data_IF_474696042628
#
_entry.id   IF_474696042628
#
_cell.length_a   1.000
_cell.length_b   1.000
_cell.length_c   1.000
_cell.angle_alpha   90.00
_cell.angle_beta   90.00
_cell.angle_gamma   90.00
#
_symmetry.space_group_name_H-M   'P 1'
#
loop_
_entity.id
_entity.type
_entity.pdbx_description
1 polymer ?
#
# COMPACT_ATOMS: atom_id res chain seq x y z
N UNK A 1 2.00 7.29 9.03
CA UNK A 1 1.73 7.63 7.21
C UNK A 1 2.93 6.36 6.99
N UNK A 2 2.67 5.84 5.91
CA UNK A 2 3.36 4.76 4.91
C UNK A 2 4.85 5.59 4.43
N UNK A 3 5.72 5.10 4.33
CA UNK A 3 6.97 5.79 4.40
C UNK A 3 7.48 5.29 3.04
N UNK A 4 8.27 5.83 2.13
CA UNK A 4 8.58 5.68 1.15
C UNK A 4 10.27 5.42 1.07
N UNK A 5 11.18 4.71 1.08
CA UNK A 5 12.46 4.38 1.33
C UNK A 5 13.25 4.62 0.19
N UNK A 6 13.88 5.01 -0.31
CA UNK A 6 15.16 4.22 -1.64
C UNK A 6 16.24 4.67 -0.89
N UNK A 7 16.71 3.19 -0.92
CA UNK A 7 18.20 2.90 -0.12
C UNK A 7 19.35 1.90 -1.37
N UNK A 8 20.88 2.59 -0.87
CA UNK A 8 21.50 1.50 -2.22
C UNK A 8 21.47 0.33 -0.48
N UNK A 9 21.32 -0.98 -1.29
CA UNK A 9 21.74 -2.37 -0.49
C UNK A 9 23.13 -2.29 -0.96
N UNK A 10 23.99 -2.88 0.45
CA UNK A 10 25.04 -3.29 0.60
C UNK A 10 25.27 -5.10 1.11
N UNK A 11 26.25 -5.76 0.77
CA UNK A 11 26.74 -6.68 1.04
C UNK A 11 27.89 -7.25 2.26
N UNK A 12 27.42 -7.35 3.48
CA UNK A 12 28.51 -7.40 4.47
C UNK A 12 28.62 -8.29 5.61
N UNK A 13 29.17 -8.18 6.65
CA UNK A 13 28.92 -8.65 7.55
C UNK A 13 27.72 -8.57 8.33
N UNK A 14 26.86 -9.14 9.14
CA UNK A 14 25.57 -9.15 10.47
C UNK A 14 26.25 -9.19 11.75
N UNK A 15 25.34 -8.90 12.52
CA UNK A 15 25.86 -8.90 14.39
C UNK A 15 26.44 -10.31 14.45
N UNK A 16 25.75 -11.17 13.82
CA UNK A 16 25.84 -12.76 13.72
C UNK A 16 27.10 -13.42 13.42
N UNK A 17 27.86 -12.74 12.79
CA UNK A 17 28.63 -13.08 11.98
C UNK A 17 28.55 -13.38 10.30
N UNK A 18 27.25 -13.54 10.45
CA UNK A 18 26.42 -14.31 9.07
C UNK A 18 27.23 -12.92 7.89
N UNK A 19 26.81 -13.58 6.56
CA UNK A 19 27.38 -12.53 5.35
C UNK A 19 25.45 -12.41 4.97
N UNK A 20 25.19 -10.81 4.88
CA UNK A 20 23.83 -11.01 4.29
C UNK A 20 23.41 -9.40 3.66
N UNK A 21 22.29 -9.42 2.76
CA UNK A 21 22.24 -7.91 2.50
C UNK A 21 21.32 -7.18 3.49
N UNK A 22 21.66 -5.86 2.84
CA UNK A 22 21.40 -5.09 4.20
C UNK A 22 20.73 -3.77 3.49
N UNK A 23 20.00 -2.83 3.84
CA UNK A 23 19.48 -1.35 3.25
C UNK A 23 19.30 -0.46 4.85
N UNK A 24 20.03 0.19 4.57
CA UNK A 24 20.03 1.34 5.80
C UNK A 24 18.77 2.18 5.91
N UNK A 25 18.36 1.93 7.60
CA UNK A 25 17.33 2.82 7.73
C UNK A 25 17.84 4.21 8.57
N UNK A 26 18.37 4.34 8.20
CA UNK A 26 19.25 6.15 8.86
C UNK A 26 18.06 6.96 8.62
N UNK A 27 18.01 7.30 7.79
CA UNK A 27 17.00 8.74 7.28
C UNK A 27 15.39 8.09 7.84
N UNK A 28 14.82 6.84 7.06
CA UNK A 28 13.86 6.78 8.34
C UNK A 28 13.79 6.86 9.82
N UNK A 29 14.46 6.27 10.40
CA UNK A 29 14.85 6.08 12.02
C UNK A 29 15.12 7.79 12.38
N UNK A 30 15.68 8.76 11.34
CA UNK A 30 15.81 10.29 11.93
C UNK A 30 14.25 10.78 11.87
N UNK A 31 13.22 10.05 11.11
CA UNK A 31 11.83 10.85 10.72
C UNK A 31 10.90 9.74 11.75
N UNK A 32 11.07 8.37 11.71
CA UNK A 32 10.83 8.28 12.98
C UNK A 32 11.22 7.41 13.66
N UNK A 33 11.59 8.32 15.23
CA UNK A 33 12.74 7.97 15.82
C UNK A 33 12.51 6.81 16.55
N UNK A 34 11.36 6.35 16.82
CA UNK A 34 10.81 5.41 17.98
C UNK A 34 10.87 3.63 16.94
N UNK A 35 11.38 3.95 15.74
CA UNK A 35 11.92 2.80 15.02
C UNK A 35 13.10 1.83 15.95
N UNK A 36 13.09 0.94 16.45
CA UNK A 36 14.29 0.26 17.20
C UNK A 36 14.69 -1.00 16.29
N UNK A 37 15.60 -1.74 17.42
CA UNK A 37 16.44 -2.80 17.01
C UNK A 37 15.27 -4.44 16.95
N UNK A 38 15.37 -5.05 16.90
CA UNK A 38 15.21 -6.20 17.16
C UNK A 38 13.36 -6.66 16.61
N UNK A 39 12.71 -5.10 15.94
CA UNK A 39 11.28 -5.38 15.85
C UNK A 39 11.20 -5.61 14.31
N UNK A 40 9.73 -5.68 13.93
CA UNK A 40 9.78 -6.19 12.34
C UNK A 40 8.96 -4.69 11.76
N UNK A 41 9.12 -4.78 10.16
CA UNK A 41 8.89 -3.90 9.40
C UNK A 41 8.48 -4.56 8.24
N UNK A 42 7.02 -4.49 8.12
CA UNK A 42 6.00 -4.97 6.78
C UNK A 42 6.49 -3.55 5.97
N UNK A 43 6.60 -4.26 4.48
CA UNK A 43 6.94 -3.27 3.34
C UNK A 43 6.91 -3.90 1.88
N UNK A 44 5.94 -3.20 1.27
CA UNK A 44 5.96 -3.15 -0.23
C UNK A 44 7.78 -2.98 -1.00
N UNK A 45 8.04 -4.05 -1.69
CA UNK A 45 9.32 -3.71 -2.64
C UNK A 45 8.29 -3.26 -3.49
N UNK A 46 8.84 -1.74 -4.47
CA UNK A 46 8.33 -1.09 -5.48
C UNK A 46 9.23 -1.53 -6.84
N UNK A 47 10.54 -0.99 -6.95
CA UNK A 47 11.32 -1.45 -7.52
C UNK A 47 12.55 -1.37 -7.51
N UNK A 48 13.61 -2.34 -8.42
CA UNK A 48 15.10 -2.21 -8.38
C UNK A 48 15.46 -1.88 -9.23
N UNK A 49 16.96 -1.11 -9.28
CA UNK A 49 17.71 -0.99 -9.82
C UNK A 49 18.87 -1.05 -9.62
N UNK A 50 20.01 -1.09 -10.68
CA UNK A 50 21.34 -1.89 -10.58
C UNK A 50 22.41 -0.63 -10.22
N UNK A 51 23.36 -0.87 -9.91
CA UNK A 51 24.66 0.09 -9.55
C UNK A 51 24.55 1.79 -10.70
N UNK A 52 24.39 1.44 -11.63
CA UNK A 52 23.95 2.42 -12.87
C UNK A 52 22.93 3.19 -13.12
N UNK A 53 21.66 2.50 -12.22
CA UNK A 53 20.33 3.48 -11.82
C UNK A 53 19.92 2.62 -12.95
N UNK A 54 19.74 1.89 -13.47
CA UNK A 54 19.03 1.07 -15.03
C UNK A 54 18.05 0.42 -14.13
N UNK A 55 16.88 0.88 -14.60
CA UNK A 55 15.62 -0.31 -13.77
C UNK A 55 15.82 -1.63 -14.14
N UNK A 56 15.91 -2.53 -13.29
CA UNK A 56 16.02 -4.27 -13.34
C UNK A 56 14.82 -4.61 -13.13
N UNK A 57 14.05 -4.49 -12.08
CA UNK A 57 13.00 -4.76 -11.58
C UNK A 57 11.90 -3.86 -11.26
N UNK A 58 10.54 -3.36 -11.76
CA UNK A 58 9.18 -3.12 -11.22
C UNK A 58 8.81 -4.09 -10.96
N UNK A 59 8.25 -4.29 -9.67
CA UNK A 59 7.17 -5.14 -9.33
C UNK A 59 5.63 -4.86 -9.08
N UNK A 60 5.12 -5.43 -10.45
CA UNK A 60 3.81 -5.14 -10.36
C UNK A 60 3.35 -6.18 -10.43
N UNK A 61 1.91 -6.86 -9.30
CA UNK A 61 1.88 -6.42 -8.31
C UNK A 61 2.79 -5.96 -7.16
N UNK A 62 2.85 -4.96 -6.32
CA UNK A 62 3.88 -4.98 -5.39
C UNK A 62 3.73 -6.02 -4.66
N UNK A 63 5.10 -6.48 -3.88
CA UNK A 63 5.39 -7.63 -3.31
C UNK A 63 5.62 -6.98 -1.91
N UNK A 64 4.61 -7.77 -0.96
CA UNK A 64 4.62 -7.53 0.89
C UNK A 64 5.68 -8.18 1.15
N UNK A 65 6.56 -7.93 2.11
CA UNK A 65 8.11 -8.42 2.65
C UNK A 65 7.41 -8.32 4.09
N UNK A 66 7.78 -8.54 4.69
CA UNK A 66 8.37 -8.24 6.31
C UNK A 66 9.72 -9.05 7.09
N UNK A 67 10.58 -7.76 7.42
CA UNK A 67 11.76 -8.36 7.74
C UNK A 67 11.88 -7.79 9.25
N UNK A 68 13.29 -8.47 10.15
CA UNK A 68 13.17 -7.75 11.19
C UNK A 68 14.58 -6.23 10.93
N UNK A 69 14.59 -5.45 11.54
CA UNK A 69 15.50 -4.68 11.84
C UNK A 69 16.61 -4.78 12.78
N UNK A 70 17.74 -4.80 11.94
CA UNK A 70 19.27 -5.30 12.58
C UNK A 70 20.20 -4.25 13.04
N UNK A 71 21.16 -3.98 13.32
CA UNK A 71 22.13 -3.41 12.73
C UNK A 71 23.27 -4.16 11.81
N UNK A 72 24.14 -2.84 10.91
CA UNK A 72 25.26 -2.99 10.49
C UNK A 72 26.18 -2.18 10.53
N UNK A 73 27.69 -3.10 10.89
CA UNK A 73 28.62 -2.02 11.42
C UNK A 73 29.54 -1.31 10.26
N UNK A 74 29.19 0.18 10.39
CA UNK A 74 29.37 0.89 8.78
C UNK A 74 31.05 1.41 9.53
N UNK A 75 31.54 1.03 8.53
CA UNK A 75 33.00 1.25 8.47
C UNK A 75 33.51 2.76 8.42
N UNK A 76 32.49 3.22 7.52
CA UNK A 76 33.10 4.90 7.36
C UNK A 76 32.63 5.71 8.49
N UNK A 77 31.66 5.35 9.27
CA UNK A 77 30.80 6.23 10.13
C UNK A 77 31.47 5.35 11.78
N UNK A 78 32.11 4.41 11.79
CA UNK A 78 33.04 3.70 12.98
C UNK A 78 31.89 3.54 13.87
N UNK A 79 30.42 3.15 13.38
CA UNK A 79 29.95 2.99 14.19
C UNK A 79 28.38 1.71 13.55
N UNK A 80 27.83 1.19 14.85
CA UNK A 80 26.50 0.45 14.01
C UNK A 80 25.51 1.92 13.98
N UNK A 81 24.83 1.06 12.80
CA UNK A 81 24.05 1.73 11.91
C UNK A 81 22.26 0.49 12.04
N UNK A 82 21.01 1.55 11.95
CA UNK A 82 20.28 0.97 11.92
C UNK A 82 19.63 0.21 10.59
N UNK A 83 19.35 -0.99 10.37
CA UNK A 83 19.91 -1.62 8.92
C UNK A 83 17.99 -2.79 8.66
N UNK A 84 17.32 -3.15 7.64
CA UNK A 84 17.07 -3.81 7.37
C UNK A 84 17.78 -4.94 6.91
N UNK A 85 17.67 -6.25 7.45
CA UNK A 85 18.25 -7.21 6.94
C UNK A 85 17.77 -8.36 5.93
N UNK A 86 18.56 -7.98 4.62
CA UNK A 86 17.72 -8.94 3.82
C UNK A 86 18.52 -10.44 3.50
N UNK A 87 17.49 -12.00 3.84
CA UNK A 87 18.15 -12.62 3.69
C UNK A 87 19.09 -13.12 2.39
N UNK A 88 20.14 -14.13 2.72
CA UNK A 88 20.45 -14.08 1.07
C UNK A 88 19.62 -14.93 0.00
N UNK A 89 18.62 -15.80 0.64
CA UNK A 89 17.81 -16.97 -0.08
C UNK A 89 16.72 -15.61 -1.13
N UNK A 90 16.07 -14.80 0.03
CA UNK A 90 15.58 -14.24 -0.34
C UNK A 90 16.19 -12.95 -1.75
N UNK A 91 17.28 -12.58 -1.47
CA UNK A 91 17.77 -11.64 -1.97
C UNK A 91 18.39 -12.04 -3.64
N UNK A 92 18.43 -13.42 -3.74
CA UNK A 92 18.96 -14.61 -4.86
C UNK A 92 17.41 -14.62 -5.31
N UNK A 93 16.18 -14.86 -4.88
CA UNK A 93 14.77 -14.69 -5.50
C UNK A 93 14.11 -13.67 -5.84
N UNK A 94 14.76 -12.60 -5.41
CA UNK A 94 14.63 -10.99 -5.55
C UNK A 94 15.38 -10.65 -6.69
N UNK A 95 16.82 -11.53 -6.66
CA UNK A 95 17.75 -10.57 -8.15
C UNK A 95 18.38 -9.60 -7.33
N UNK A 96 18.36 -9.44 -6.17
CA UNK A 96 18.91 -8.13 -5.13
C UNK A 96 20.29 -8.53 -5.42
N UNK A 97 21.36 -7.39 -5.96
CA UNK A 97 22.95 -7.91 -5.77
C UNK A 97 22.91 -6.81 -4.96
N UNK A 98 24.47 -6.52 -4.82
CA UNK A 98 25.27 -5.21 -3.96
C UNK A 98 25.39 -4.42 -4.78
N UNK A 99 25.04 -2.84 -4.08
CA UNK A 99 24.93 -1.73 -4.52
C UNK A 99 23.99 -1.16 -5.73
N UNK A 100 23.15 -2.39 -5.63
CA UNK A 100 21.69 -2.18 -6.18
C UNK A 100 20.97 -0.91 -5.26
N UNK A 101 19.97 -0.30 -5.68
CA UNK A 101 19.36 0.65 -5.35
C UNK A 101 17.91 -0.12 -5.32
N UNK A 102 17.15 -0.11 -4.22
CA UNK A 102 15.87 -0.25 -3.84
C UNK A 102 14.93 0.55 -3.31
N UNK A 103 13.69 0.65 -4.07
CA UNK A 103 13.01 1.72 -3.30
C UNK A 103 11.89 0.68 -2.41
N UNK A 104 11.36 1.04 -1.37
CA UNK A 104 10.21 0.11 -0.55
C UNK A 104 9.69 0.89 0.00
N UNK A 105 8.16 1.04 0.20
CA UNK A 105 7.16 1.40 0.90
C UNK A 105 6.79 0.73 2.26
N UNK A 106 7.30 1.66 3.18
CA UNK A 106 6.60 0.45 4.65
C UNK A 106 5.19 0.85 5.27
N UNK A 107 4.65 0.50 5.52
CA UNK A 107 3.73 -0.06 6.10
C UNK A 107 3.19 -0.15 6.86
N UNK A 108 3.91 -0.88 7.89
CA UNK A 108 4.02 -1.36 9.39
C UNK A 108 4.64 -1.43 10.06
N UNK A 109 4.88 -1.16 11.53
CA UNK A 109 5.90 -1.12 12.78
C UNK A 109 5.50 -2.40 13.45
N UNK A 110 6.26 -3.56 13.77
CA UNK A 110 6.05 -4.19 15.14
C UNK A 110 4.63 -4.79 14.99
N UNK A 111 3.98 -5.35 13.70
CA UNK A 111 2.45 -5.48 13.49
C UNK A 111 1.59 -4.26 13.97
N UNK A 112 1.47 -2.74 14.21
CA UNK A 112 1.11 -1.91 13.99
C UNK A 112 1.39 -0.93 12.49
N UNK A 113 0.15 -0.87 11.86
CA UNK A 113 0.09 -0.08 11.00
C UNK A 113 0.19 1.59 10.75
N UNK A 114 1.06 2.03 9.89
CA UNK A 114 1.47 3.71 9.59
C UNK A 114 0.15 3.99 9.61
N UNK A 115 0.07 5.35 10.12
CA UNK A 115 -1.24 6.18 9.98
C UNK A 115 -1.15 6.29 8.59
N UNK A 116 -2.99 5.66 7.77
CA UNK A 116 -2.98 5.95 6.48
C UNK A 116 -3.28 7.29 5.98
N UNK A 117 -3.74 7.29 4.57
CA UNK A 117 -4.18 8.42 3.86
C UNK A 117 -2.96 9.47 3.26
N UNK A 118 -1.66 9.41 3.55
CA UNK A 118 -0.47 10.34 3.24
C UNK A 118 0.53 9.01 3.24
N UNK A 119 1.58 9.77 2.49
CA UNK A 119 2.58 8.98 2.09
C UNK A 119 3.86 9.99 2.42
N UNK A 120 4.51 9.30 3.07
CA UNK A 120 5.93 10.57 3.63
C UNK A 120 6.97 9.79 2.90
N UNK A 121 7.71 10.76 2.07
CA UNK A 121 9.02 10.45 1.24
C UNK A 121 10.10 10.76 2.60
N UNK A 122 10.98 9.92 2.61
CA UNK A 122 11.99 9.91 3.92
C UNK A 122 13.18 10.69 3.16
N UNK A 123 13.57 10.94 2.12
CA UNK A 123 14.85 11.52 2.05
C UNK A 123 14.46 11.83 0.00
N UNK A 124 15.47 12.77 -0.63
CA UNK A 124 15.65 13.34 -1.73
C UNK A 124 15.42 12.04 -2.86
N UNK A 125 15.91 11.02 -2.72
CA UNK A 125 15.67 9.70 -3.22
C UNK A 125 14.65 9.02 -3.41
N UNK A 126 13.90 9.07 -2.29
CA UNK A 126 12.42 8.85 -2.24
C UNK A 126 11.90 9.56 -2.87
N UNK A 127 11.83 10.62 -2.70
CA UNK A 127 10.98 11.93 -4.19
C UNK A 127 11.40 11.39 -5.24
N UNK A 128 12.61 11.47 -6.00
CA UNK A 128 12.99 11.10 -7.07
C UNK A 128 12.29 9.55 -7.34
N UNK A 129 12.23 8.49 -7.05
CA UNK A 129 11.92 7.04 -7.21
C UNK A 129 9.86 7.22 -7.20
N UNK A 130 9.69 7.83 -6.15
CA UNK A 130 7.91 8.56 -6.35
C UNK A 130 7.69 9.40 -7.20
N UNK A 131 8.60 10.02 -8.52
CA UNK A 131 7.90 10.37 -9.42
C UNK A 131 7.41 9.89 -10.53
N UNK A 132 8.30 8.28 -10.58
CA UNK A 132 7.56 6.54 -11.64
C UNK A 132 6.33 6.42 -10.93
N UNK A 133 6.02 6.69 -9.84
CA UNK A 133 4.04 6.31 -9.58
C UNK A 133 3.55 6.83 -10.14
N UNK A 134 2.36 5.98 -11.04
CA UNK A 134 1.30 6.83 -11.16
C UNK A 134 0.32 7.38 -10.14
N UNK A 135 -0.36 7.95 -10.12
CA UNK A 135 -1.57 8.52 -9.07
C UNK A 135 -2.02 6.91 -8.79
N UNK A 136 -2.45 6.22 -9.42
CA UNK A 136 -3.99 5.07 -8.85
C UNK A 136 -2.48 4.27 -7.64
N UNK A 137 -0.70 3.48 -8.41
CA UNK A 137 0.01 3.54 -7.46
C UNK A 137 -0.03 4.34 -6.38
N UNK A 138 0.18 5.38 -6.16
CA UNK A 138 0.67 6.41 -5.41
C UNK A 138 -0.98 6.31 -4.82
N UNK A 139 -2.18 6.44 -4.56
CA UNK A 139 -3.13 6.23 -4.64
C UNK A 139 -3.21 5.35 -3.14
N UNK A 140 -3.25 4.07 -4.02
CA UNK A 140 -3.09 2.51 -3.52
C UNK A 140 -2.33 2.49 -2.47
N UNK A 141 -1.04 2.56 -2.64
CA UNK A 141 -0.06 2.72 -1.19
C UNK A 141 0.05 3.17 0.00
N UNK A 142 -1.07 4.85 -0.15
CA UNK A 142 -1.53 5.26 0.54
C UNK A 142 -2.37 4.79 2.07
N UNK A 143 -3.38 3.88 1.15
CA UNK A 143 -4.45 2.81 2.34
C UNK A 143 -4.16 2.41 2.58
N UNK A 144 -3.22 2.31 3.59
CA UNK A 144 -2.55 1.55 5.40
C UNK A 144 -2.99 1.01 5.90
N UNK A 145 -4.66 0.47 5.68
CA UNK A 145 -6.04 0.70 6.63
C UNK A 145 -5.71 -0.27 7.94
N UNK A 146 -6.19 -0.10 8.83
CA UNK A 146 -6.59 -1.06 10.27
C UNK A 146 -7.96 -1.91 10.21
N UNK A 147 -8.66 -0.80 9.51
CA UNK A 147 -10.44 -1.45 9.60
C UNK A 147 -10.44 -2.52 8.13
N UNK A 148 -10.87 -3.86 8.87
CA UNK A 148 -10.68 -5.16 8.27
C UNK A 148 -11.35 -5.02 6.58
N UNK A 149 -12.84 -4.22 6.54
CA UNK A 149 -13.55 -4.39 5.19
C UNK A 149 -12.94 -2.98 4.29
N UNK A 150 -12.47 -1.99 5.15
CA UNK A 150 -11.71 -1.19 3.76
C UNK A 150 -10.80 -1.99 3.52
N UNK A 151 -9.68 -2.78 4.60
CA UNK A 151 -8.85 -3.58 4.06
C UNK A 151 -8.83 -4.29 3.02
N UNK A 152 -10.02 -5.18 3.08
CA UNK A 152 -10.53 -5.89 2.26
C UNK A 152 -11.12 -5.22 0.91
N UNK A 153 -11.81 -3.73 0.99
CA UNK A 153 -11.99 -3.14 -0.11
C UNK A 153 -10.77 -2.89 -0.76
N UNK A 154 -9.88 -2.47 -0.58
CA UNK A 154 -8.32 -2.10 -0.91
C UNK A 154 -7.64 -2.96 -1.96
N UNK A 155 -8.00 -4.28 -1.26
CA UNK A 155 -7.04 -5.54 -1.81
C UNK A 155 -8.00 -5.64 -2.86
N UNK A 156 -9.18 -5.45 -3.09
CA UNK A 156 -9.95 -5.30 -4.79
C UNK A 156 -9.29 -4.65 -5.61
N UNK A 157 -9.16 -3.35 -5.37
CA UNK A 157 -8.52 -2.35 -5.44
C UNK A 157 -7.11 -2.45 -6.20
N UNK A 158 -5.84 -3.25 -5.45
CA UNK A 158 -5.23 -3.66 -5.93
C UNK A 158 -4.98 -4.79 -6.77
N UNK A 159 -6.07 -5.78 -6.87
CA UNK A 159 -6.19 -6.47 -7.65
C UNK A 159 -6.67 -6.10 -9.51
N UNK A 160 -7.70 -5.31 -9.09
CA UNK A 160 -8.24 -4.54 -10.16
C UNK A 160 -6.69 -3.71 -10.90
N UNK A 161 -5.74 -2.97 -10.03
CA UNK A 161 -5.01 -2.64 -10.68
C UNK A 161 -4.02 -3.46 -11.29
N UNK A 162 -4.15 -4.47 -10.89
CA UNK A 162 -2.72 -5.64 -11.34
C UNK A 162 -3.50 -6.11 -12.50
N UNK A 163 -4.74 -6.44 -12.48
CA UNK A 163 -5.53 -7.05 -14.23
C UNK A 163 -5.28 -5.51 -15.16
N UNK A 164 -5.28 -4.82 -14.57
CA UNK A 164 -5.05 -3.48 -15.62
C UNK A 164 -4.01 -3.68 -16.16
N UNK A 165 -2.93 -3.90 -15.07
CA UNK A 165 -1.02 -3.83 -15.85
C UNK A 165 -0.87 -4.75 -16.82
N UNK A 166 -1.96 -6.01 -16.44
CA UNK A 166 -1.92 -7.46 -17.53
C UNK A 166 -2.92 -7.33 -18.99
N UNK A 167 -3.60 -5.84 -18.88
CA UNK A 167 -4.95 -5.39 -19.49
C UNK A 167 -6.00 -6.28 -19.85
N UNK A 168 -6.03 -7.18 -18.47
CA UNK A 168 -7.51 -7.48 -18.60
C UNK A 168 -8.01 -6.80 -17.82
N UNK A 169 -8.83 -5.89 -18.94
CA UNK A 169 -10.00 -4.92 -18.53
C UNK A 169 -10.86 -5.09 -17.77
N UNK A 170 -11.61 -6.43 -17.85
CA UNK A 170 -12.75 -7.09 -17.31
C UNK A 170 -12.72 -7.82 -16.18
N UNK A 171 -11.73 -8.10 -16.03
CA UNK A 171 -11.58 -8.69 -14.69
C UNK A 171 -11.19 -7.82 -13.83
N UNK A 172 -10.66 -6.51 -14.02
CA UNK A 172 -10.38 -5.43 -13.05
C UNK A 172 -11.49 -4.90 -12.86
N UNK A 173 -12.64 -4.34 -13.93
CA UNK A 173 -13.87 -4.08 -13.93
C UNK A 173 -14.40 -4.80 -12.80
N UNK A 174 -14.85 -6.18 -12.80
CA UNK A 174 -14.89 -7.20 -12.02
C UNK A 174 -14.57 -7.19 -10.28
N UNK A 175 -12.82 -6.81 -9.79
CA UNK A 175 -12.66 -6.72 -8.95
C UNK A 175 -12.97 -5.51 -8.10
N UNK A 176 -12.97 -3.95 -9.23
CA UNK A 176 -13.47 -2.70 -8.43
C UNK A 176 -14.99 -2.99 -8.28
N UNK A 177 -15.79 -3.79 -9.05
CA UNK A 177 -17.27 -4.43 -8.32
C UNK A 177 -17.31 -4.70 -7.07
N UNK A 178 -16.89 -5.60 -6.83
CA UNK A 178 -16.33 -6.69 -5.46
C UNK A 178 -16.03 -5.90 -4.61
N UNK A 179 -14.84 -4.95 -4.54
CA UNK A 179 -14.82 -3.42 -3.95
C UNK A 179 -15.88 -2.55 -3.48
N UNK A 180 -16.29 -1.78 -4.55
CA UNK A 180 -17.45 -1.24 -4.18
C UNK A 180 -18.98 -1.91 -3.54
N UNK A 181 -19.18 -3.10 -4.46
CA UNK A 181 -20.75 -3.74 -4.37
C UNK A 181 -20.42 -4.30 -2.67
N UNK A 182 -19.52 -5.59 -3.02
CA UNK A 182 -20.05 -6.82 -1.90
C UNK A 182 -19.27 -6.20 -0.91
N UNK A 183 -18.22 -5.35 -0.80
CA UNK A 183 -17.40 -4.95 0.91
C UNK A 183 -18.26 -3.95 0.66
N UNK A 184 -17.81 -2.58 0.01
CA UNK A 184 -18.45 -1.56 0.67
C UNK A 184 -19.86 -1.05 0.89
N UNK A 185 -20.49 -1.47 0.16
CA UNK A 185 -22.10 -1.13 -0.10
C UNK A 185 -22.99 -2.27 0.79
N UNK A 186 -22.23 -3.56 0.59
CA UNK A 186 -22.96 -4.57 1.21
C UNK A 186 -22.79 -5.21 2.71
N UNK A 187 -20.93 -4.83 3.06
CA UNK A 187 -20.75 -5.22 4.56
C UNK A 187 -20.29 -4.19 5.14
N UNK A 188 -19.59 -2.92 4.95
CA UNK A 188 -19.05 -1.65 5.50
C UNK A 188 -20.71 -0.61 5.84
N UNK A 189 -20.82 -0.30 4.98
CA UNK A 189 -22.36 0.67 5.14
C UNK A 189 -23.39 0.33 5.51
N UNK A 190 -23.89 -1.06 5.82
CA UNK A 190 -24.80 -1.14 7.31
C UNK A 190 -24.62 -1.33 8.82
N UNK A 191 -22.87 -1.32 8.26
CA UNK A 191 -22.17 -1.38 9.75
C UNK A 191 -21.64 0.17 10.39
N UNK A 192 -22.51 1.30 8.95
CA UNK A 192 -21.91 2.81 9.86
C UNK A 192 -22.99 3.26 10.72
N UNK A 193 -22.80 3.83 12.13
CA UNK A 193 -23.26 4.54 12.69
C UNK A 193 -22.72 6.22 12.83
N UNK A 194 -23.98 6.34 12.84
CA UNK A 194 -23.58 8.08 12.84
C UNK A 194 -23.92 9.08 13.90
N UNK A 195 -23.30 9.76 14.48
CA UNK A 195 -23.30 10.76 15.36
C UNK A 195 -23.76 12.12 14.87
N UNK A 196 -25.19 12.64 15.38
CA UNK A 196 -25.33 13.71 15.27
C UNK A 196 -26.30 13.60 14.18
N UNK A 197 -26.23 15.21 13.30
CA UNK A 197 -26.94 15.63 11.84
C UNK A 197 -26.88 14.73 10.93
N UNK A 198 -25.68 13.94 10.53
CA UNK A 198 -25.16 12.85 9.45
C UNK A 198 -26.24 11.55 9.53
N UNK A 199 -27.36 11.64 9.88
CA UNK A 199 -27.88 10.34 10.22
C UNK A 199 -28.73 9.88 8.30
N UNK A 200 -28.56 10.74 7.21
CA UNK A 200 -29.00 10.12 5.54
C UNK A 200 -27.12 10.12 5.20
N UNK A 201 -26.37 10.04 5.94
CA UNK A 201 -25.00 9.75 5.26
C UNK A 201 -24.75 8.39 4.92
N UNK A 202 -25.62 7.07 5.04
CA UNK A 202 -25.35 5.91 5.37
C UNK A 202 -26.12 5.78 3.61
N UNK A 203 -27.57 6.25 3.74
CA UNK A 203 -28.05 6.58 2.83
C UNK A 203 -27.32 6.96 1.67
N UNK A 204 -26.93 8.30 1.53
CA UNK A 204 -26.29 9.02 0.60
C UNK A 204 -25.04 8.65 0.03
N UNK A 205 -24.40 7.80 0.89
CA UNK A 205 -23.16 6.80 0.29
C UNK A 205 -23.77 5.69 -0.38
N UNK A 206 -24.75 4.71 -0.33
CA UNK A 206 -25.08 3.97 -0.78
C UNK A 206 -25.71 4.22 -2.12
N UNK A 207 -26.45 5.20 -2.46
CA UNK A 207 -26.84 6.11 -3.29
C UNK A 207 -25.59 6.67 -4.65
N UNK A 208 -24.63 7.02 -4.43
CA UNK A 208 -23.20 7.02 -4.76
C UNK A 208 -22.48 5.65 -5.40
N UNK A 209 -22.82 4.98 -4.46
CA UNK A 209 -22.21 3.74 -4.53
C UNK A 209 -22.91 3.03 -6.00
N UNK A 210 -24.31 2.61 -5.77
CA UNK A 210 -25.10 2.26 -6.74
C UNK A 210 -24.54 3.30 -8.25
N UNK A 211 -24.70 4.35 -8.29
CA UNK A 211 -24.36 5.00 -9.57
C UNK A 211 -22.50 4.77 -9.99
N UNK A 212 -21.51 4.04 -9.34
CA UNK A 212 -20.33 4.32 -9.45
C UNK A 212 -20.76 2.88 -9.47
N UNK A 213 -21.28 1.74 -9.39
CA UNK A 213 -21.11 0.24 -9.53
C UNK A 213 -22.04 0.38 -11.07
N UNK A 214 -22.92 1.21 -11.50
CA UNK A 214 -23.34 1.41 -13.04
C UNK A 214 -22.60 1.68 -13.94
N UNK A 215 -21.61 2.59 -13.34
CA UNK A 215 -20.84 3.20 -14.14
C UNK A 215 -19.99 2.09 -14.82
N UNK A 216 -19.33 1.16 -14.05
CA UNK A 216 -18.52 0.08 -13.84
C UNK A 216 -19.12 -1.14 -14.82
N UNK A 217 -20.53 -0.81 -14.85
CA UNK A 217 -21.26 -2.06 -15.33
C UNK A 217 -21.90 -1.21 -16.83
N UNK A 218 -21.20 -0.41 -17.74
CA UNK A 218 -21.68 -0.04 -19.02
C UNK A 218 -21.49 -1.90 -19.73
N UNK A 219 -23.34 -2.03 -20.36
CA UNK A 219 -23.36 -3.35 -20.46
C UNK A 219 -24.91 -3.59 -20.55
N UNK A 220 -25.39 -2.83 -21.45
CA UNK A 220 -26.30 -2.91 -22.50
C UNK A 220 -25.43 -3.25 -24.08
N UNK A 221 -26.51 -3.84 -24.88
CA UNK A 221 -25.53 -4.42 -26.48
C UNK A 221 -25.24 -3.44 -26.89
N UNK A 222 -23.98 -2.81 -26.13
CA UNK A 222 -22.78 -1.73 -27.11
C UNK A 222 -21.48 -2.58 -27.84
N UNK A 223 -21.19 -2.19 -28.97
CA UNK A 223 -20.26 -2.99 -29.70
C UNK A 223 -19.14 -2.33 -29.12
N UNK A 224 -18.72 -3.06 -28.55
CA UNK A 224 -16.98 -2.85 -28.18
C UNK A 224 -16.42 -3.31 -26.33
N UNK A 225 -15.23 -3.94 -26.10
CA UNK A 225 -15.25 -3.78 -25.16
C UNK A 225 -14.93 -2.69 -24.54
N UNK A 226 -15.52 -2.92 -23.05
CA UNK A 226 -15.01 -1.27 -22.69
C UNK A 226 -13.57 -0.71 -22.49
N UNK A 227 -13.68 0.81 -22.89
CA UNK A 227 -12.51 1.54 -22.73
C UNK A 227 -11.68 1.42 -21.33
N UNK A 228 -10.52 1.05 -21.26
CA UNK A 228 -9.34 0.64 -19.84
C UNK A 228 -9.47 2.33 -19.30
N UNK A 229 -9.84 3.01 -19.87
CA UNK A 229 -9.96 4.82 -19.24
C UNK A 229 -11.19 4.86 -18.46
N UNK A 230 -12.31 4.38 -18.44
CA UNK A 230 -13.08 4.57 -18.09
C UNK A 230 -12.94 2.89 -16.23
N UNK A 231 -12.18 2.59 -16.72
CA UNK A 231 -11.94 1.57 -15.79
C UNK A 231 -10.98 1.61 -14.93
N UNK A 232 -9.92 2.52 -15.29
CA UNK A 232 -9.11 3.52 -14.54
C UNK A 232 -9.34 4.73 -13.66
N UNK A 233 -10.64 5.27 -14.31
CA UNK A 233 -11.03 6.07 -13.52
C UNK A 233 -12.24 5.64 -12.73
N UNK A 234 -12.95 4.59 -12.66
CA UNK A 234 -13.79 3.67 -11.92
C UNK A 234 -12.97 3.66 -10.66
N UNK A 235 -11.63 2.75 -10.90
CA UNK A 235 -10.71 2.35 -10.02
C UNK A 235 -9.85 3.89 -8.96
N UNK A 236 -9.69 4.77 -9.86
CA UNK A 236 -9.51 6.38 -8.92
C UNK A 236 -10.64 6.49 -7.95
N UNK A 237 -11.62 6.39 -8.37
CA UNK A 237 -13.10 6.48 -7.62
C UNK A 237 -13.57 5.82 -6.35
N UNK A 238 -12.66 4.80 -6.79
CA UNK A 238 -13.08 3.72 -5.60
C UNK A 238 -11.56 4.12 -4.83
N UNK A 239 -10.55 4.43 -5.00
CA UNK A 239 -9.29 4.48 -3.77
C UNK A 239 -10.35 6.04 -3.28
N UNK A 240 -10.41 6.79 -3.82
CA UNK A 240 -11.11 8.61 -3.54
C UNK A 240 -11.98 7.99 -2.26
N UNK A 241 -12.74 7.12 -2.49
CA UNK A 241 -13.78 6.74 -1.58
C UNK A 241 -13.54 5.97 -0.59
N UNK A 242 -12.80 5.04 -0.65
CA UNK A 242 -12.13 4.31 0.54
C UNK A 242 -11.26 5.26 1.20
N UNK A 243 -10.38 6.23 0.39
CA UNK A 243 -9.84 7.21 1.60
C UNK A 243 -10.59 8.06 2.19
N UNK A 244 -12.03 8.49 1.51
CA UNK A 244 -12.84 9.50 2.40
C UNK A 244 -13.70 8.74 3.79
N UNK A 245 -13.97 7.36 3.71
CA UNK A 245 -14.73 6.90 4.17
C UNK A 245 -13.37 5.92 5.60
N UNK A 246 -11.98 6.03 5.53
CA UNK A 246 -11.37 5.49 6.51
C UNK A 246 -11.51 6.82 7.14
N UNK A 247 -11.00 8.25 6.45
CA UNK A 247 -10.69 9.62 7.35
C UNK A 247 -12.08 9.76 8.14
N UNK A 248 -13.00 9.63 7.65
CA UNK A 248 -14.15 9.69 8.60
C UNK A 248 -14.42 8.96 9.78
N UNK A 249 -14.02 7.39 9.68
CA UNK A 249 -13.62 6.88 11.14
C UNK A 249 -12.67 7.88 11.65
N UNK A 250 -11.42 7.76 10.76
CA UNK A 250 -10.35 8.23 12.07
C UNK A 250 -10.61 9.80 12.65
N UNK A 251 -11.67 10.79 12.41
CA UNK A 251 -12.26 11.77 12.88
C UNK A 251 -13.31 11.19 13.45
N UNK A 252 -14.09 10.40 13.63
CA UNK A 252 -15.04 10.18 14.54
C UNK A 252 -16.31 10.78 14.13
N UNK A 253 -16.73 11.44 12.80
CA UNK A 253 -17.68 11.27 11.99
C UNK A 253 -18.76 9.55 11.82
N UNK A 254 -17.94 9.30 12.04
CA UNK A 254 -18.92 7.85 11.77
C UNK A 254 -18.17 6.64 12.68
N UNK A 255 -19.40 6.04 13.04
CA UNK A 255 -18.28 4.37 13.92
C UNK A 255 -19.00 3.40 13.03
N UNK A 256 -18.54 1.80 14.26
CA UNK A 256 -19.01 0.70 13.22
C UNK A 256 -19.55 0.31 14.25
N UNK A 257 -20.67 -0.45 13.79
CA UNK A 257 -21.03 -1.49 14.43
C UNK A 257 -20.24 -2.80 15.23
N UNK A 258 -20.11 -3.52 16.16
CA UNK A 258 -19.50 -4.47 16.43
C UNK A 258 -19.82 -5.70 15.73
N UNK A 259 -19.31 -6.79 15.42
CA UNK A 259 -19.70 -7.83 15.11
C UNK A 259 -20.45 -8.64 15.79
N UNK A 260 -21.82 -8.86 15.95
CA UNK A 260 -22.72 -9.47 16.89
C UNK A 260 -24.03 -8.45 16.57
N UNK A 261 -23.88 -7.17 16.51
CA UNK A 261 -24.76 -6.62 16.80
C UNK A 261 -25.60 -6.14 15.57
N UNK A 262 -25.55 -6.59 14.19
CA UNK A 262 -26.19 -6.57 13.36
C UNK A 262 -26.96 -7.49 13.24
N UNK A 263 -28.06 -7.75 14.22
CA UNK A 263 -28.82 -9.01 14.19
C UNK A 263 -30.02 -8.73 15.61
N UNK A 264 -30.58 -7.63 15.45
CA UNK A 264 -31.97 -7.79 16.58
C UNK A 264 -33.26 -6.75 15.93
#
# INVERSE_FOLDING_TARGET
MPAVVSSTVRFGEDIGGGKSYFIYLDELTRVFPHIEEGKMLRFYISELRNENDKLIKRFKPFREVELKIGRYWNRYWNRYVPCLIIPRDMASQLNIGDDYRITIIITAYDGKPFLPLELKLVDRESERAFEHFSRIEAGLLSLSLEDPLLNEAVSYLWDAYARLEENDVEGARTSIRNSLRDVIRDKFVPRIEVVGEAEEFPERVKRLLSSLIELVQYGGPHPGPAPRSTTEMALSMGIELVRYLAKMLEDRVISLKKEGEAGS
#
